data_IF_506684458158
#
_entry.id   IF_506684458158
#
_cell.length_a   1.000
_cell.length_b   1.000
_cell.length_c   1.000
_cell.angle_alpha   90.00
_cell.angle_beta   90.00
_cell.angle_gamma   90.00
#
_symmetry.space_group_name_H-M   'P 1'
#
loop_
_entity.id
_entity.type
_entity.pdbx_description
1 polymer ?
#
# COMPACT_ATOMS: atom_id res chain seq x y z
N UNK A 1 -24.82 20.04 6.13
CA UNK A 1 -23.29 19.49 5.75
C UNK A 1 -22.99 20.50 6.73
N UNK A 2 -22.48 19.66 7.06
CA UNK A 2 -21.72 19.85 8.95
C UNK A 2 -20.73 20.69 8.80
N UNK A 3 -20.82 21.96 9.09
CA UNK A 3 -19.95 23.15 9.68
C UNK A 3 -18.64 22.16 10.75
N UNK A 4 -17.58 21.74 10.42
CA UNK A 4 -16.33 21.38 11.25
C UNK A 4 -16.32 22.73 11.43
N UNK A 5 -16.69 23.00 12.83
CA UNK A 5 -15.79 23.84 14.15
C UNK A 5 -14.56 23.36 14.00
N UNK A 6 -13.32 23.96 13.83
CA UNK A 6 -12.05 23.98 14.35
C UNK A 6 -11.56 24.85 15.56
N UNK A 7 -11.64 23.65 16.71
CA UNK A 7 -11.73 23.78 18.20
C UNK A 7 -10.12 24.46 18.16
N UNK A 8 -10.12 26.34 17.80
CA UNK A 8 -9.05 27.04 17.99
C UNK A 8 -8.80 28.15 17.48
N UNK A 9 -7.55 28.66 17.52
CA UNK A 9 -7.16 29.82 17.06
C UNK A 9 -6.94 28.96 15.71
N UNK A 10 -7.44 29.59 14.97
CA UNK A 10 -7.27 28.30 13.39
C UNK A 10 -5.77 28.90 12.99
N UNK A 11 -5.14 27.44 12.83
CA UNK A 11 -3.90 27.70 11.74
C UNK A 11 -4.11 28.17 10.62
N UNK A 12 -2.68 28.66 10.21
CA UNK A 12 -3.00 29.30 8.87
C UNK A 12 -3.12 28.14 7.47
N UNK A 13 -2.96 27.04 8.10
CA UNK A 13 -2.69 26.08 6.66
C UNK A 13 -4.58 24.96 7.14
N UNK A 14 -5.11 25.12 7.84
CA UNK A 14 -6.63 25.51 8.11
C UNK A 14 -7.26 25.63 6.52
N UNK A 15 -7.04 26.50 6.27
CA UNK A 15 -8.69 27.08 5.07
C UNK A 15 -7.75 26.27 3.88
N UNK A 16 -6.37 25.49 3.63
CA UNK A 16 -5.79 24.72 2.85
C UNK A 16 -6.63 23.00 2.83
N UNK A 17 -6.66 22.93 4.34
CA UNK A 17 -7.32 21.61 4.52
C UNK A 17 -8.16 21.51 4.18
N UNK A 18 -9.26 22.73 4.61
CA UNK A 18 -10.81 22.45 4.09
C UNK A 18 -10.86 22.87 2.33
N UNK A 19 -10.00 23.57 2.04
CA UNK A 19 -10.33 23.11 0.57
C UNK A 19 -10.06 22.13 0.08
N UNK A 20 -8.92 21.42 0.79
CA UNK A 20 -8.87 19.82 0.05
C UNK A 20 -9.75 18.86 0.35
N UNK A 21 -10.31 18.70 1.44
CA UNK A 21 -11.21 17.69 2.05
C UNK A 21 -12.88 18.22 1.63
N UNK A 22 -13.12 19.25 1.63
CA UNK A 22 -14.97 20.21 1.37
C UNK A 22 -14.90 20.78 0.51
N UNK A 23 -13.43 21.31 -0.80
CA UNK A 23 -13.68 21.92 -1.80
C UNK A 23 -14.33 23.04 -1.52
N UNK A 24 -13.69 23.88 -0.58
CA UNK A 24 -13.76 25.12 -0.19
C UNK A 24 -13.49 26.38 -1.14
N UNK A 25 -13.99 27.52 -0.90
CA UNK A 25 -13.39 28.56 -1.67
C UNK A 25 -12.28 28.91 -1.64
N UNK A 26 -11.71 29.45 -2.41
CA UNK A 26 -9.99 29.73 -2.01
C UNK A 26 -10.17 31.26 -3.06
N UNK A 27 -9.40 32.79 -2.21
CA UNK A 27 -8.92 33.23 -2.91
C UNK A 27 -8.14 33.03 -4.05
N UNK A 28 -7.66 33.94 -5.12
CA UNK A 28 -6.27 34.07 -5.99
C UNK A 28 -5.56 33.72 -5.35
N UNK A 29 -4.40 34.72 -4.64
CA UNK A 29 -3.48 34.61 -3.64
C UNK A 29 -3.89 33.21 -2.84
N UNK A 30 -4.62 32.49 -2.46
CA UNK A 30 -4.39 31.85 -1.62
C UNK A 30 -4.37 30.40 -2.52
N UNK A 31 -5.24 29.86 -3.43
CA UNK A 31 -5.05 29.84 -5.13
C UNK A 31 -3.48 29.32 -5.46
N UNK A 32 -2.72 30.30 -5.47
CA UNK A 32 -1.42 30.76 -5.77
C UNK A 32 -0.38 29.78 -5.01
N UNK A 33 -0.31 30.12 -3.84
CA UNK A 33 -0.10 29.58 -2.68
C UNK A 33 -0.54 28.37 -2.57
N UNK A 34 -1.58 27.51 -2.62
CA UNK A 34 -1.62 26.17 -2.85
C UNK A 34 -1.02 25.33 -3.82
N UNK A 35 -1.01 26.01 -4.57
CA UNK A 35 -0.03 25.41 -6.05
C UNK A 35 1.36 25.53 -5.72
N UNK A 36 1.86 26.67 -5.07
CA UNK A 36 3.36 26.03 -4.92
C UNK A 36 3.32 25.03 -3.90
N UNK A 37 2.56 25.16 -2.77
CA UNK A 37 2.20 23.87 -2.08
C UNK A 37 2.51 22.50 -2.33
N UNK A 38 1.07 22.09 -3.66
CA UNK A 38 1.82 21.62 -4.24
C UNK A 38 2.65 20.66 -5.48
N UNK A 39 3.29 21.86 -5.79
CA UNK A 39 4.52 21.80 -6.20
C UNK A 39 5.86 21.36 -5.33
N UNK A 40 5.84 21.87 -4.52
CA UNK A 40 6.76 21.17 -3.54
C UNK A 40 6.78 19.77 -2.80
N UNK A 41 5.35 19.34 -2.87
CA UNK A 41 5.09 18.37 -2.81
C UNK A 41 4.89 17.23 -3.73
N UNK A 42 5.00 17.66 -5.23
CA UNK A 42 5.27 16.67 -6.31
C UNK A 42 6.82 16.40 -6.34
N UNK A 43 7.57 17.48 -5.24
CA UNK A 43 8.98 17.44 -5.86
C UNK A 43 9.43 16.17 -4.83
N UNK A 44 8.78 16.62 -3.67
CA UNK A 44 9.08 15.37 -2.56
C UNK A 44 8.74 13.70 -2.57
N UNK A 45 7.51 13.88 -3.40
CA UNK A 45 6.89 12.26 -4.31
C UNK A 45 8.03 12.11 -5.24
N UNK A 46 8.48 12.95 -5.89
CA UNK A 46 9.37 12.55 -6.72
C UNK A 46 11.17 12.18 -6.25
N UNK A 47 10.84 12.07 -5.15
CA UNK A 47 12.48 11.12 -4.51
C UNK A 47 13.25 12.31 -3.89
N UNK A 48 13.26 13.90 -4.35
CA UNK A 48 14.12 14.88 -4.11
C UNK A 48 14.26 15.11 -2.59
N UNK A 49 15.45 15.15 -2.14
CA UNK A 49 16.18 15.73 -0.68
C UNK A 49 15.26 17.16 -0.82
N UNK A 50 14.91 17.05 0.75
CA UNK A 50 14.87 18.61 0.76
C UNK A 50 15.44 19.77 0.67
N UNK A 51 16.68 19.73 0.64
CA UNK A 51 17.63 20.50 0.26
C UNK A 51 17.50 21.01 -1.18
N UNK A 52 17.17 19.66 -2.02
CA UNK A 52 17.18 20.28 -3.06
C UNK A 52 15.91 20.68 -3.57
N UNK A 53 14.75 19.94 -2.91
CA UNK A 53 12.94 21.14 -3.46
C UNK A 53 13.58 22.14 -3.27
N UNK A 54 14.13 22.67 -1.96
CA UNK A 54 14.12 24.16 -1.64
C UNK A 54 15.23 25.03 -3.12
N UNK A 55 15.79 24.35 -3.42
CA UNK A 55 17.00 24.54 -4.33
C UNK A 55 16.07 25.15 -5.59
N UNK A 56 15.48 24.33 -6.07
CA UNK A 56 14.35 24.13 -7.01
C UNK A 56 13.10 25.14 -6.95
N UNK A 57 12.52 25.16 -6.10
CA UNK A 57 11.59 26.33 -5.50
C UNK A 57 11.97 27.56 -5.49
N UNK A 58 13.27 27.83 -5.10
CA UNK A 58 13.62 29.20 -4.91
C UNK A 58 13.58 29.81 -6.06
N UNK A 59 14.47 28.41 -6.98
CA UNK A 59 14.78 28.78 -8.89
C UNK A 59 13.44 28.57 -9.82
N UNK A 60 12.05 27.94 -9.47
CA UNK A 60 10.85 28.34 -10.28
C UNK A 60 9.53 28.98 -9.90
N UNK A 61 9.53 29.44 -8.59
CA UNK A 61 8.92 30.10 -7.64
C UNK A 61 9.36 31.49 -7.52
N UNK A 62 10.71 32.40 -7.33
CA UNK A 62 11.50 33.19 -7.40
C UNK A 62 11.09 33.50 -5.71
N UNK A 63 11.02 32.93 -4.90
CA UNK A 63 11.31 32.61 -3.54
C UNK A 63 12.66 33.14 -2.88
N UNK A 64 12.26 33.77 -1.65
CA UNK A 64 13.79 34.15 -1.27
C UNK A 64 13.76 32.72 -0.07
N UNK A 65 15.21 32.06 0.10
CA UNK A 65 15.72 31.23 0.43
C UNK A 65 15.21 30.60 1.77
N UNK A 66 15.25 31.60 2.47
CA UNK A 66 13.97 31.06 3.93
C UNK A 66 12.87 31.03 3.94
N UNK A 67 12.16 31.42 3.02
CA UNK A 67 10.84 31.71 2.65
C UNK A 67 10.99 29.87 2.08
N UNK A 68 11.44 29.53 0.96
CA UNK A 68 11.44 28.44 0.70
C UNK A 68 11.73 27.26 2.03
N UNK A 69 12.56 27.61 2.63
CA UNK A 69 12.37 26.25 4.01
C UNK A 69 10.77 26.69 4.71
N UNK A 70 10.58 27.25 4.79
CA UNK A 70 8.72 27.50 5.63
C UNK A 70 7.89 27.09 4.54
N UNK A 71 7.84 27.03 3.20
CA UNK A 71 6.98 26.59 2.45
C UNK A 71 7.54 25.06 2.61
N UNK A 72 8.26 24.39 2.45
CA UNK A 72 8.59 22.77 2.14
C UNK A 72 8.33 22.14 3.71
N UNK A 73 8.38 23.32 5.55
CA UNK A 73 7.74 22.33 6.17
C UNK A 73 6.16 22.88 5.86
N UNK A 74 5.46 23.54 5.47
CA UNK A 74 4.45 24.02 5.79
C UNK A 74 3.78 22.81 4.95
N UNK A 75 4.59 22.31 3.76
CA UNK A 75 3.94 21.63 2.60
C UNK A 75 4.05 20.24 3.64
N UNK A 76 4.90 19.73 4.28
CA UNK A 76 5.04 18.36 5.12
C UNK A 76 3.54 18.04 5.87
N UNK A 77 3.67 19.28 6.86
CA UNK A 77 2.22 19.68 7.41
C UNK A 77 1.09 19.10 6.97
N UNK A 78 0.91 20.17 5.94
CA UNK A 78 -0.38 19.83 5.27
C UNK A 78 -0.43 18.44 4.11
N UNK A 79 0.66 18.05 3.91
CA UNK A 79 0.07 16.62 2.84
C UNK A 79 0.95 15.15 3.88
N UNK A 80 1.40 15.53 5.17
CA UNK A 80 2.18 14.59 5.75
C UNK A 80 3.94 14.59 4.98
N UNK A 81 4.88 13.79 5.79
CA UNK A 81 5.92 13.56 6.06
C UNK A 81 6.45 12.19 5.14
N UNK A 82 6.64 12.07 3.71
CA UNK A 82 6.74 11.08 2.76
C UNK A 82 7.78 10.37 3.58
N UNK A 83 9.16 10.77 4.70
CA UNK A 83 9.80 9.88 4.43
C UNK A 83 9.30 8.76 6.31
N UNK A 84 8.04 9.11 7.05
CA UNK A 84 7.36 8.90 7.43
C UNK A 84 5.98 7.82 7.24
N UNK A 85 5.92 8.03 6.01
CA UNK A 85 4.85 7.11 5.33
C UNK A 85 4.98 5.70 5.51
N UNK A 86 4.17 4.83 5.39
CA UNK A 86 4.07 3.28 4.90
C UNK A 86 5.06 2.95 4.45
N UNK A 87 5.61 1.38 4.72
CA UNK A 87 6.53 0.79 4.19
C UNK A 87 6.00 0.63 2.45
N UNK A 88 4.41 0.60 2.60
CA UNK A 88 3.72 0.06 1.15
C UNK A 88 3.93 1.50 0.41
N UNK A 89 3.39 2.80 0.74
CA UNK A 89 3.85 4.14 0.26
C UNK A 89 4.87 4.16 -0.41
N UNK A 90 5.90 3.60 0.73
CA UNK A 90 7.77 3.91 0.09
C UNK A 90 7.82 3.29 -1.23
N UNK A 91 7.22 1.74 -0.86
CA UNK A 91 7.52 0.47 -2.05
C UNK A 91 7.08 1.17 -3.31
N UNK A 92 5.76 1.70 -3.02
CA UNK A 92 5.24 2.37 -4.58
C UNK A 92 5.80 3.73 -5.13
N UNK A 93 5.95 4.83 -4.32
CA UNK A 93 7.30 5.65 -4.92
C UNK A 93 8.58 5.03 -5.40
N UNK A 94 9.25 4.38 -4.80
CA UNK A 94 10.84 3.98 -5.36
C UNK A 94 10.22 2.72 -6.55
N UNK A 95 8.95 2.10 -6.74
CA UNK A 95 8.83 1.55 -8.14
C UNK A 95 8.31 2.50 -9.23
N UNK A 96 7.78 3.38 -8.48
CA UNK A 96 7.26 4.81 -9.61
C UNK A 96 8.61 5.31 -10.29
N UNK A 97 9.30 5.70 -9.44
CA UNK A 97 11.21 6.22 -9.86
C UNK A 97 11.56 5.31 -10.68
N UNK A 98 11.57 3.96 -10.31
CA UNK A 98 12.12 2.76 -11.77
C UNK A 98 11.73 2.89 -12.85
N UNK A 99 10.75 3.25 -12.66
CA UNK A 99 10.03 3.39 -13.91
C UNK A 99 10.46 4.56 -14.97
N UNK A 100 10.31 5.36 -14.32
CA UNK A 100 11.03 6.68 -14.67
C UNK A 100 12.57 6.65 -15.60
N UNK A 101 13.29 6.06 -14.64
CA UNK A 101 14.88 5.36 -14.66
C UNK A 101 14.81 4.69 -16.09
N UNK A 102 14.07 4.03 -15.81
CA UNK A 102 13.61 3.03 -16.88
C UNK A 102 13.01 3.67 -18.35
N UNK A 103 12.57 4.44 -18.42
CA UNK A 103 11.82 4.92 -19.32
C UNK A 103 13.28 6.09 -19.62
N UNK A 104 13.79 6.85 -18.88
CA UNK A 104 15.45 7.82 -19.20
C UNK A 104 16.02 6.61 -19.63
N UNK A 105 16.58 5.56 -19.16
CA UNK A 105 18.16 4.83 -19.76
C UNK A 105 16.87 4.89 -20.90
N UNK A 106 15.54 3.83 -21.44
CA UNK A 106 15.70 3.62 -22.83
C UNK A 106 15.67 4.57 -24.14
N UNK A 107 15.34 6.19 -23.44
CA UNK A 107 15.63 7.05 -24.38
C UNK A 107 17.14 7.50 -25.00
N UNK A 108 18.15 7.06 -23.98
CA UNK A 108 19.43 7.08 -24.01
C UNK A 108 19.92 5.85 -24.66
N UNK A 109 19.25 4.74 -25.01
CA UNK A 109 19.53 3.26 -25.52
C UNK A 109 20.73 2.79 -24.70
N UNK A 110 20.51 3.04 -23.49
CA UNK A 110 20.89 2.43 -22.20
C UNK A 110 20.46 1.43 -21.67
N UNK A 111 20.35 0.00 -22.45
CA UNK A 111 19.38 -1.04 -21.95
C UNK A 111 19.81 -1.57 -20.66
N UNK A 112 20.78 -1.83 -20.83
CA UNK A 112 21.85 -2.12 -19.36
C UNK A 112 21.35 -1.45 -18.16
N UNK A 113 20.80 0.08 -18.01
CA UNK A 113 20.64 0.47 -16.91
C UNK A 113 19.15 0.28 -17.28
N UNK A 114 18.19 0.43 -18.09
CA UNK A 114 16.96 0.09 -18.44
C UNK A 114 16.24 -0.96 -17.66
N UNK A 115 16.92 -2.79 -17.93
CA UNK A 115 16.77 -4.08 -17.68
C UNK A 115 17.11 -3.68 -15.76
N UNK A 116 18.05 -3.03 -15.39
CA UNK A 116 18.75 -3.01 -14.02
C UNK A 116 17.06 -2.63 -13.26
N UNK A 117 16.88 -0.89 -14.09
CA UNK A 117 15.64 -0.47 -13.15
C UNK A 117 14.63 -1.35 -13.18
N UNK A 118 14.19 -1.77 -14.27
CA UNK A 118 12.88 -3.09 -14.61
C UNK A 118 13.18 -4.02 -13.39
N UNK A 119 14.55 -4.88 -13.15
CA UNK A 119 14.22 -5.87 -12.00
C UNK A 119 14.02 -5.07 -10.25
N UNK A 120 14.68 -3.87 -10.52
CA UNK A 120 14.42 -3.26 -9.06
C UNK A 120 13.24 -3.20 -8.70
N UNK A 121 12.27 -2.97 -9.79
CA UNK A 121 10.74 -2.57 -9.68
C UNK A 121 10.55 -3.98 -9.25
N UNK A 122 10.87 -5.23 -10.44
CA UNK A 122 9.93 -5.89 -10.04
C UNK A 122 10.19 -7.05 -8.59
N UNK A 123 11.15 -6.35 -8.27
CA UNK A 123 11.47 -6.84 -6.83
C UNK A 123 11.01 -6.29 -5.70
N UNK A 124 10.76 -4.83 -6.02
CA UNK A 124 9.85 -4.09 -4.78
C UNK A 124 8.62 -4.49 -5.00
N UNK A 125 7.86 -4.85 -5.74
CA UNK A 125 6.26 -5.36 -6.24
C UNK A 125 6.56 -7.02 -5.88
N UNK A 126 7.69 -7.11 -5.00
CA UNK A 126 7.72 -9.21 -4.70
C UNK A 126 7.17 -10.01 -6.19
N UNK A 127 6.89 -9.57 -7.37
CA UNK A 127 7.28 -10.25 -8.74
C UNK A 127 7.69 -11.53 -8.48
N UNK A 128 8.91 -11.68 -8.03
CA UNK A 128 9.41 -13.19 -7.90
C UNK A 128 9.42 -14.20 -7.12
N UNK A 129 8.51 -13.50 -5.31
CA UNK A 129 8.39 -14.26 -4.79
C UNK A 129 7.10 -15.30 -4.57
N UNK A 130 7.00 -16.84 -5.11
CA UNK A 130 6.48 -17.56 -5.34
C UNK A 130 5.37 -17.44 -3.96
N UNK A 131 4.02 -17.38 -4.44
CA UNK A 131 3.11 -17.37 -3.20
C UNK A 131 3.04 -18.38 -2.60
N UNK A 132 3.45 -18.37 -1.43
CA UNK A 132 3.62 -19.34 -0.19
C UNK A 132 2.04 -19.77 0.04
N UNK A 133 0.94 -20.08 -0.68
CA UNK A 133 0.10 -20.70 -0.44
C UNK A 133 0.15 -22.28 0.17
N UNK A 134 1.41 -22.36 0.97
CA UNK A 134 1.61 -23.50 1.67
C UNK A 134 0.49 -23.71 2.29
N UNK A 135 -0.46 -24.82 1.91
CA UNK A 135 -1.18 -25.75 2.43
C UNK A 135 -0.74 -26.19 3.58
N UNK A 136 -1.37 -25.44 4.93
CA UNK A 136 -0.63 -26.32 6.14
C UNK A 136 -1.45 -27.61 6.34
N UNK A 137 -0.39 -28.74 6.20
CA UNK A 137 -1.31 -30.71 6.32
C UNK A 137 -1.82 -30.08 7.67
N UNK A 138 -1.33 -29.51 8.30
CA UNK A 138 -2.30 -29.53 10.14
C UNK A 138 -3.88 -29.55 9.73
N UNK A 139 -4.04 -28.02 8.41
CA UNK A 139 -5.58 -28.20 8.80
C UNK A 139 -6.42 -29.25 8.31
N UNK A 140 -5.68 -30.30 7.78
CA UNK A 140 -6.54 -31.54 7.37
C UNK A 140 -6.75 -32.41 8.08
N UNK A 141 -5.56 -32.57 9.30
CA UNK A 141 -5.91 -33.53 10.50
C UNK A 141 -7.05 -33.35 11.29
N UNK A 142 -8.14 -33.88 10.98
CA UNK A 142 -9.24 -34.00 12.20
C UNK A 142 -8.84 -34.49 13.91
N UNK A 143 -9.11 -34.05 14.68
CA UNK A 143 -8.89 -34.50 16.00
C UNK A 143 -9.56 -35.58 16.16
N UNK A 144 -8.58 -36.92 16.65
CA UNK A 144 -9.61 -37.61 17.14
C UNK A 144 -10.08 -37.68 18.73
N UNK A 145 -11.11 -37.60 18.91
CA UNK A 145 -11.36 -37.68 20.62
C UNK A 145 -11.25 -39.00 20.91
N UNK A 146 -10.31 -39.07 21.86
CA UNK A 146 -10.12 -40.30 22.51
C UNK A 146 -10.74 -40.24 23.84
N UNK A 147 -12.42 -41.27 23.65
CA UNK A 147 -13.01 -41.08 25.23
C UNK A 147 -12.35 -42.53 26.04
N UNK A 148 -12.30 -42.35 27.27
CA UNK A 148 -11.32 -43.19 28.06
C UNK A 148 -12.91 -43.16 28.87
N UNK A 149 -13.57 -44.22 29.00
CA UNK A 149 -14.83 -44.69 29.66
C UNK A 149 -14.76 -46.22 30.68
N UNK A 150 -14.90 -46.02 31.32
CA UNK A 150 -14.86 -47.07 31.89
C UNK A 150 -16.30 -47.82 31.85
N UNK A 151 -17.68 -47.15 31.50
CA UNK A 151 -18.17 -47.95 30.75
C UNK A 151 -18.55 -48.87 29.44
N UNK A 152 -18.91 -50.02 29.30
CA UNK A 152 -18.96 -50.52 28.45
C UNK A 152 -20.37 -50.33 27.42
N UNK A 153 -21.22 -49.61 27.73
CA UNK A 153 -22.57 -49.14 26.39
C UNK A 153 -21.52 -48.14 25.91
N UNK A 154 -20.89 -47.06 26.34
CA UNK A 154 -20.43 -46.18 25.75
C UNK A 154 -19.50 -46.43 24.63
N UNK A 155 -18.52 -47.55 24.72
CA UNK A 155 -17.42 -47.99 23.80
C UNK A 155 -18.46 -48.41 22.32
N UNK A 156 -19.36 -49.21 22.68
CA UNK A 156 -20.16 -50.02 21.77
C UNK A 156 -21.30 -48.54 20.80
N UNK A 157 -21.39 -47.15 21.37
CA UNK A 157 -22.06 -46.27 20.72
C UNK A 157 -21.13 -46.02 20.12
N UNK A 158 -19.77 -45.60 20.52
CA UNK A 158 -19.08 -44.90 19.81
C UNK A 158 -18.26 -45.97 18.50
N UNK A 159 -18.17 -47.21 18.26
CA UNK A 159 -17.61 -47.70 17.44
C UNK A 159 -18.89 -47.91 16.46
N UNK A 160 -19.85 -48.03 16.74
CA UNK A 160 -21.33 -48.12 15.12
C UNK A 160 -21.21 -46.64 14.75
N UNK A 161 -20.89 -45.49 15.43
CA UNK A 161 -20.67 -44.05 14.92
C UNK A 161 -19.58 -43.75 14.18
N UNK A 162 -18.37 -44.93 13.63
CA UNK A 162 -17.28 -45.28 13.48
C UNK A 162 -17.39 -46.03 12.07
N UNK A 163 -18.38 -46.97 11.94
CA UNK A 163 -18.43 -47.47 11.00
C UNK A 163 -19.34 -47.52 9.81
N UNK A 164 -19.70 -46.28 9.62
CA UNK A 164 -20.75 -45.55 8.73
C UNK A 164 -20.06 -44.48 8.04
N UNK A 165 -19.03 -45.19 7.34
CA UNK A 165 -19.05 -44.49 5.47
C UNK A 165 -17.78 -45.19 5.13
N UNK A 166 -18.27 -46.34 4.21
CA UNK A 166 -17.66 -46.83 3.41
C UNK A 166 -18.18 -48.12 2.61
N UNK A 167 -19.78 -48.09 2.60
CA UNK A 167 -19.83 -48.95 1.07
C UNK A 167 -19.67 -48.34 -0.15
N UNK A 168 -18.78 -49.05 -0.86
CA UNK A 168 -18.71 -48.78 -2.03
C UNK A 168 -19.43 -49.26 -2.89
N UNK A 169 -20.21 -48.60 -3.63
CA UNK A 169 -21.40 -48.83 -4.28
C UNK A 169 -20.45 -49.17 -5.70
N UNK A 170 -20.67 -50.52 -6.06
CA UNK A 170 -19.92 -51.48 -7.27
C UNK A 170 -21.17 -50.96 -8.29
N UNK A 171 -20.35 -49.99 -9.16
CA UNK A 171 -21.68 -49.77 -10.79
C UNK A 171 -21.84 -51.04 -11.53
N UNK A 172 -22.82 -51.74 -11.44
CA UNK A 172 -23.40 -52.74 -12.52
C UNK A 172 -23.51 -52.30 -13.62
N UNK A 173 -21.98 -52.40 -14.38
CA UNK A 173 -22.24 -52.68 -15.54
C UNK A 173 -23.16 -53.49 -16.45
N UNK A 174 -24.08 -52.92 -16.73
CA UNK A 174 -25.16 -53.19 -17.78
C UNK A 174 -24.88 -53.22 -19.18
N UNK A 175 -23.81 -54.27 -19.67
CA UNK A 175 -23.75 -54.59 -21.14
C UNK A 175 -25.21 -55.75 -21.49
N UNK A 176 -26.12 -55.25 -21.89
CA UNK A 176 -26.82 -56.10 -22.80
C UNK A 176 -26.67 -55.98 -23.84
N UNK A 177 -26.39 -57.02 -25.02
CA UNK A 177 -26.32 -57.74 -26.09
C UNK A 177 -27.88 -57.66 -26.69
#
# INVERSE_FOLDING_TARGET
MAKTELLGKGDKLDKYRDHLLSNAALTPEQTEMLAKYRRANALLCNGYSRLRTITILTKECLVAHGYAYSLVRDTIELFGDITKSEKDGMRYIAYENFIRAAKLAQKQKDYNAMIRAQENAARIYDLYTVSEQVMNPQDFVKPTEIIFTTDAQVLIDHQKEETIDTDYQEADDEEGK
#
